data_IF_100941849420
#
_entry.id   IF_100941849420
#
_cell.length_a   1.000
_cell.length_b   1.000
_cell.length_c   1.000
_cell.angle_alpha   90.00
_cell.angle_beta   90.00
_cell.angle_gamma   90.00
#
_symmetry.space_group_name_H-M   'P 1'
#
loop_
_entity.id
_entity.type
_entity.pdbx_description
1 polymer ?
#
# COMPACT_ATOMS: atom_id res chain seq x y z
N UNK A 1 -26.10 52.41 -19.42
CA UNK A 1 -26.57 51.55 -20.18
C UNK A 1 -25.12 50.35 -19.35
N UNK A 2 -25.38 49.30 -18.83
CA UNK A 2 -24.92 48.38 -18.78
C UNK A 2 -23.05 47.97 -18.56
N UNK A 3 -22.52 48.55 -17.36
CA UNK A 3 -21.66 48.05 -16.86
C UNK A 3 -21.43 46.40 -16.89
N UNK A 4 -20.64 45.94 -18.01
CA UNK A 4 -20.87 44.30 -17.61
C UNK A 4 -19.18 43.98 -16.87
N UNK A 5 -19.80 43.46 -15.82
CA UNK A 5 -18.37 43.12 -14.57
C UNK A 5 -18.66 41.65 -14.89
N UNK A 6 -17.67 41.43 -15.51
CA UNK A 6 -17.14 39.44 -15.55
C UNK A 6 -16.57 39.36 -14.32
N UNK A 7 -17.26 39.26 -13.86
CA UNK A 7 -16.71 37.82 -12.18
C UNK A 7 -16.23 36.62 -12.49
N UNK A 8 -15.07 36.69 -13.01
CA UNK A 8 -14.53 35.33 -13.00
C UNK A 8 -14.31 34.44 -11.77
N UNK A 9 -15.09 33.62 -10.84
CA UNK A 9 -14.67 33.38 -10.28
C UNK A 9 -13.78 31.47 -10.28
N UNK A 10 -12.75 32.27 -10.02
CA UNK A 10 -11.46 30.87 -9.40
C UNK A 10 -12.70 29.90 -8.98
N UNK A 11 -12.33 29.18 -9.98
CA UNK A 11 -12.51 27.76 -9.48
C UNK A 11 -11.30 27.37 -8.91
N UNK A 12 -11.34 27.41 -7.76
CA UNK A 12 -9.85 26.96 -7.13
C UNK A 12 -10.71 25.57 -6.35
N UNK A 13 -10.49 24.77 -6.89
CA UNK A 13 -10.36 23.62 -6.73
C UNK A 13 -9.84 22.86 -5.68
N UNK A 14 -10.20 22.96 -4.43
CA UNK A 14 -9.70 22.58 -3.23
C UNK A 14 -10.03 21.51 -3.24
N UNK A 15 -8.37 20.71 -3.84
CA UNK A 15 -7.74 19.11 -3.64
C UNK A 15 -7.81 19.27 -1.96
N UNK A 16 -8.99 18.87 -1.22
CA UNK A 16 -8.79 18.51 -0.04
C UNK A 16 -7.25 17.25 0.03
N UNK A 17 -6.38 17.69 0.48
CA UNK A 17 -5.57 16.54 0.78
C UNK A 17 -6.23 15.32 2.14
N UNK A 18 -7.01 14.79 1.62
CA UNK A 18 -7.37 13.47 2.90
C UNK A 18 -6.24 13.27 3.48
N UNK A 19 -6.22 13.86 4.20
CA UNK A 19 -4.94 13.37 5.68
C UNK A 19 -5.40 11.64 5.94
N UNK A 20 -4.15 11.26 5.89
CA UNK A 20 -4.27 9.63 6.25
C UNK A 20 -4.75 9.82 7.41
N UNK A 21 -6.68 8.86 7.50
CA UNK A 21 -6.98 8.34 8.89
C UNK A 21 -6.09 6.90 9.41
N UNK A 22 -6.29 6.31 8.66
CA UNK A 22 -5.80 4.56 9.02
C UNK A 22 -4.47 3.86 8.34
N UNK A 23 -3.50 3.58 8.77
CA UNK A 23 -2.85 2.33 8.27
C UNK A 23 -3.56 1.62 6.74
N UNK A 24 -4.16 1.27 6.46
CA UNK A 24 -5.05 0.63 5.52
C UNK A 24 -5.19 1.65 4.37
N UNK A 25 -5.03 3.01 4.89
CA UNK A 25 -5.49 3.59 3.00
C UNK A 25 -4.24 4.11 2.80
N UNK A 26 -2.92 4.01 3.24
CA UNK A 26 -1.47 3.14 2.60
C UNK A 26 -1.46 2.20 1.81
N UNK A 27 -2.07 1.54 2.27
CA UNK A 27 -2.56 -0.10 1.83
C UNK A 27 -2.90 -0.33 0.55
N UNK A 28 -4.42 0.21 0.59
CA UNK A 28 -5.42 0.38 -0.40
C UNK A 28 -4.82 1.37 -1.70
N UNK A 29 -3.97 2.22 -1.31
CA UNK A 29 -3.39 3.60 -2.75
C UNK A 29 -2.11 2.49 -2.94
N UNK A 30 -1.49 1.93 -2.13
CA UNK A 30 -0.57 0.52 -2.36
C UNK A 30 -1.21 -0.14 -4.22
N UNK A 31 -1.79 -0.92 -3.52
CA UNK A 31 -2.84 -1.84 -4.22
C UNK A 31 -3.63 -0.85 -5.77
N UNK A 32 -4.38 0.14 -5.27
CA UNK A 32 -4.75 0.79 -6.78
C UNK A 32 -3.72 1.29 -7.52
N UNK A 33 -2.37 1.50 -7.39
CA UNK A 33 -1.25 1.43 -8.01
C UNK A 33 -0.74 0.27 -8.56
N UNK A 34 -0.50 -0.93 -8.11
CA UNK A 34 -0.10 -2.13 -8.38
C UNK A 34 -0.94 -2.37 -10.24
N UNK A 35 -2.76 -2.26 -9.14
CA UNK A 35 -3.70 -3.01 -10.79
C UNK A 35 -4.03 -1.76 -12.04
N UNK A 36 -3.46 -0.37 -11.34
CA UNK A 36 -3.70 0.48 -12.47
C UNK A 36 -2.41 1.11 -12.65
N UNK A 37 -1.35 0.90 -12.51
CA UNK A 37 0.04 1.48 -12.77
C UNK A 37 0.93 0.38 -12.47
N UNK A 38 1.27 -0.54 -12.06
CA UNK A 38 1.94 -2.04 -12.24
C UNK A 38 3.16 -1.64 -10.73
N UNK A 39 3.87 -2.95 -10.80
CA UNK A 39 4.61 -2.59 -9.44
C UNK A 39 5.92 -1.53 -8.98
N UNK A 40 6.62 -0.96 -10.38
CA UNK A 40 7.16 0.27 -9.96
C UNK A 40 6.37 1.39 -8.84
N UNK A 41 5.21 1.79 -9.49
CA UNK A 41 4.76 2.95 -9.13
C UNK A 41 4.39 2.36 -7.85
N UNK A 42 3.65 1.29 -7.63
CA UNK A 42 2.89 0.90 -6.25
C UNK A 42 4.04 1.12 -5.23
N UNK A 43 5.15 0.73 -5.59
CA UNK A 43 6.42 0.66 -4.69
C UNK A 43 7.33 2.36 -4.54
N UNK A 44 7.31 2.43 -5.36
CA UNK A 44 7.45 4.12 -5.62
C UNK A 44 6.43 4.99 -4.83
N UNK A 45 5.35 4.58 -5.09
CA UNK A 45 4.20 5.35 -3.87
C UNK A 45 4.42 5.13 -2.32
N UNK A 46 4.38 3.63 -1.62
CA UNK A 46 4.48 3.18 -0.49
C UNK A 46 5.63 3.91 0.14
N UNK A 47 6.85 3.76 -0.34
CA UNK A 47 7.77 3.82 0.09
C UNK A 47 7.97 5.49 -0.12
N UNK A 48 7.42 6.17 -0.61
CA UNK A 48 7.65 8.01 -0.96
C UNK A 48 6.80 8.11 0.65
N UNK A 49 5.87 7.48 1.41
CA UNK A 49 5.26 8.04 2.47
C UNK A 49 6.36 7.90 3.73
N UNK A 50 7.20 7.24 3.20
CA UNK A 50 8.38 7.95 4.27
C UNK A 50 9.75 8.30 3.59
N UNK A 51 10.00 9.28 3.82
CA UNK A 51 10.83 10.35 3.93
C UNK A 51 12.13 10.14 3.99
N UNK A 52 12.76 9.41 5.10
CA UNK A 52 14.18 8.69 5.22
C UNK A 52 14.11 7.51 4.26
N UNK A 53 12.97 6.17 3.91
CA UNK A 53 13.11 5.20 3.00
C UNK A 53 13.01 5.96 1.20
N UNK A 54 12.40 6.58 0.75
CA UNK A 54 12.05 7.80 0.06
C UNK A 54 13.76 8.02 -0.57
N UNK A 55 14.44 8.19 0.03
CA UNK A 55 16.03 8.55 -0.29
C UNK A 55 16.78 7.39 -0.64
N UNK A 56 16.56 6.47 -0.19
CA UNK A 56 17.29 4.87 -0.65
C UNK A 56 16.58 4.19 -1.70
N UNK A 57 16.86 4.32 -3.07
CA UNK A 57 15.61 3.90 -4.50
C UNK A 57 16.15 2.52 -4.60
N UNK A 58 17.35 2.06 -3.88
CA UNK A 58 17.46 1.03 -3.76
C UNK A 58 16.88 -0.07 -3.73
N UNK A 59 15.87 -0.27 -2.42
CA UNK A 59 14.54 -1.07 -1.73
C UNK A 59 13.83 -1.04 -3.11
N UNK A 60 13.21 0.27 -3.78
CA UNK A 60 12.12 -0.27 -4.92
C UNK A 60 12.90 -0.93 -5.56
N UNK A 61 14.34 -0.70 -6.50
CA UNK A 61 14.96 -1.50 -7.38
C UNK A 61 15.04 -3.05 -6.93
N UNK A 62 15.36 -3.39 -5.91
CA UNK A 62 15.54 -4.86 -5.05
C UNK A 62 14.11 -5.03 -5.21
N UNK A 63 12.95 -4.60 -4.54
CA UNK A 63 12.05 -5.25 -4.28
C UNK A 63 11.15 -5.33 -5.37
N UNK A 64 11.01 -4.48 -6.91
CA UNK A 64 10.49 -4.81 -8.04
C UNK A 64 11.29 -5.72 -8.67
N UNK A 65 12.86 -6.37 -8.67
CA UNK A 65 13.30 -7.14 -9.10
C UNK A 65 12.75 -9.10 -8.98
N UNK A 66 12.34 -8.61 -7.33
CA UNK A 66 11.76 -9.66 -6.78
C UNK A 66 10.47 -9.96 -7.26
N UNK A 67 9.87 -9.40 -7.17
CA UNK A 67 8.42 -9.21 -8.58
C UNK A 67 8.47 -9.21 -10.04
N UNK A 68 9.42 -9.06 -10.12
CA UNK A 68 9.83 -9.59 -11.78
C UNK A 68 10.05 -10.65 -12.18
N UNK A 69 10.86 -11.36 -11.15
CA UNK A 69 11.02 -13.22 -11.29
C UNK A 69 9.74 -13.67 -10.69
N UNK A 70 8.79 -13.20 -9.66
CA UNK A 70 7.59 -13.96 -9.11
C UNK A 70 6.78 -13.96 -10.00
N UNK A 71 6.37 -12.40 -10.58
CA UNK A 71 4.99 -12.63 -11.45
C UNK A 71 5.16 -13.59 -13.04
N UNK A 72 5.96 -13.76 -13.55
CA UNK A 72 5.76 -14.48 -14.32
C UNK A 72 5.43 -15.82 -14.14
N UNK A 73 5.93 -16.53 -12.79
CA UNK A 73 5.41 -17.83 -12.54
C UNK A 73 3.80 -17.94 -11.94
N UNK A 74 3.65 -16.48 -11.33
CA UNK A 74 2.34 -16.82 -10.01
C UNK A 74 1.11 -16.80 -10.75
N UNK A 75 1.52 -15.93 -12.40
CA UNK A 75 0.38 -15.72 -13.50
C UNK A 75 -0.62 -14.23 -13.26
N UNK A 76 -1.59 -14.39 -13.76
CA UNK A 76 -2.47 -13.04 -13.33
C UNK A 76 -3.01 -12.92 -11.77
N UNK A 77 -2.82 -11.83 -12.00
CA UNK A 77 -3.16 -11.35 -10.71
C UNK A 77 -4.80 -11.00 -10.89
N UNK A 78 -5.57 -11.76 -9.65
CA UNK A 78 -7.02 -11.03 -9.34
C UNK A 78 -7.78 -10.33 -8.38
N UNK A 79 -7.11 -10.44 -7.47
CA UNK A 79 -7.76 -10.01 -6.22
C UNK A 79 -6.52 -9.63 -5.21
N UNK A 80 -6.78 -9.11 -3.71
CA UNK A 80 -6.38 -8.97 -2.65
C UNK A 80 -7.23 -9.23 -1.08
N UNK A 81 -6.75 -9.73 -0.26
CA UNK A 81 -7.30 -10.28 0.93
C UNK A 81 -7.07 -10.07 1.92
N UNK A 82 -7.61 -9.48 2.85
CA UNK A 82 -6.96 -9.09 4.11
C UNK A 82 -6.96 -10.14 5.34
N UNK A 83 -5.89 -11.10 5.83
CA UNK A 83 -5.65 -11.45 6.43
C UNK A 83 -5.71 -11.17 8.21
N UNK A 84 -4.59 -10.02 8.24
CA UNK A 84 -4.43 -9.82 9.46
C UNK A 84 -4.38 -8.58 9.54
N UNK A 85 -4.26 -7.92 10.54
CA UNK A 85 -4.08 -6.52 11.05
C UNK A 85 -3.86 -6.37 12.49
N UNK A 86 -2.71 -6.63 13.08
CA UNK A 86 -2.23 -6.19 14.21
C UNK A 86 -1.97 -5.06 14.64
N UNK A 87 -2.71 -4.64 15.57
CA UNK A 87 -2.36 -2.74 15.95
C UNK A 87 -1.70 -2.66 17.48
N UNK A 88 -0.25 -1.88 17.39
CA UNK A 88 -0.30 -1.32 18.54
C UNK A 88 -0.82 -0.32 18.73
N UNK A 89 -1.47 0.64 19.53
CA UNK A 89 -1.78 1.49 20.26
C UNK A 89 -2.26 2.11 18.66
N UNK A 90 -1.96 3.54 18.92
CA UNK A 90 -2.32 4.79 17.80
C UNK A 90 -1.52 4.61 16.59
N UNK A 91 -0.48 3.83 16.78
CA UNK A 91 1.43 4.46 16.64
C UNK A 91 1.61 3.36 15.56
N UNK A 92 1.54 2.20 15.97
CA UNK A 92 2.49 0.77 14.99
C UNK A 92 1.14 -0.04 14.41
N UNK A 93 1.42 -0.45 12.93
CA UNK A 93 0.56 -1.59 12.49
C UNK A 93 1.26 -2.43 11.45
N UNK A 94 0.64 -3.76 11.71
CA UNK A 94 0.91 -4.63 10.67
C UNK A 94 0.15 -4.94 10.21
N UNK A 95 -0.06 -5.22 8.93
CA UNK A 95 -1.11 -5.56 8.08
C UNK A 95 -0.47 -6.42 7.39
N UNK A 96 -1.41 -7.69 6.94
CA UNK A 96 -0.74 -8.75 6.44
C UNK A 96 -2.24 -9.20 5.29
N UNK A 97 -1.78 -8.96 4.02
CA UNK A 97 -2.26 -9.55 2.81
C UNK A 97 -2.23 -11.11 2.12
N UNK A 98 -3.21 -11.57 1.54
CA UNK A 98 -2.59 -12.78 0.33
C UNK A 98 -3.04 -11.90 -0.86
N UNK A 99 -2.02 -11.71 -1.50
CA UNK A 99 -2.19 -11.63 -3.05
C UNK A 99 -2.66 -12.56 -4.02
N UNK A 100 -3.73 -12.63 -4.66
CA UNK A 100 -4.16 -14.13 -4.70
C UNK A 100 -4.24 -14.33 -6.52
N UNK A 101 -3.03 -15.02 -7.50
CA UNK A 101 -3.05 -15.47 -8.46
C UNK A 101 -3.16 -16.42 -9.12
N UNK A 102 -2.84 -17.06 -10.19
CA UNK A 102 -3.57 -17.88 -11.12
C UNK A 102 -2.96 -19.33 -10.38
N UNK A 103 -2.14 -19.63 -9.97
CA UNK A 103 -0.96 -20.50 -9.91
C UNK A 103 -1.29 -20.78 -8.05
N UNK A 104 -1.09 -19.88 -7.36
CA UNK A 104 -0.99 -19.53 -6.19
C UNK A 104 -1.13 -18.41 -5.40
N UNK A 105 -1.73 -18.26 -3.91
CA UNK A 105 -1.41 -16.55 -3.72
C UNK A 105 0.02 -16.61 -3.12
N UNK A 106 0.81 -15.30 -2.87
CA UNK A 106 1.51 -15.07 -2.31
C UNK A 106 0.81 -14.07 -0.56
N UNK A 107 2.20 -14.10 0.12
CA UNK A 107 1.19 -12.90 1.40
C UNK A 107 2.25 -11.79 0.89
N UNK A 108 1.88 -10.42 1.59
CA UNK A 108 2.32 -9.40 1.21
C UNK A 108 2.01 -8.94 2.82
N UNK A 109 3.07 -8.24 3.57
CA UNK A 109 3.05 -7.96 5.01
C UNK A 109 3.66 -6.06 4.95
N UNK A 110 2.76 -5.59 5.36
CA UNK A 110 2.71 -3.71 5.28
C UNK A 110 3.17 -3.44 6.76
N UNK A 111 4.49 -2.90 7.16
CA UNK A 111 4.79 -2.35 8.34
C UNK A 111 4.86 -0.86 8.32
N UNK A 112 3.80 -0.42 9.14
CA UNK A 112 3.49 0.73 9.55
C UNK A 112 3.47 1.69 10.53
N UNK A 113 4.14 2.79 10.10
CA UNK A 113 3.99 3.64 11.75
C UNK A 113 3.45 5.02 11.64
N UNK A 114 2.92 5.44 12.27
CA UNK A 114 2.26 6.76 12.61
C UNK A 114 3.45 7.56 13.85
N UNK A 115 3.86 8.79 12.91
CA UNK A 115 5.04 9.28 13.36
C UNK A 115 4.62 10.86 14.47
N UNK A 116 3.22 11.13 13.43
CA UNK A 116 3.15 13.17 13.47
C UNK A 116 1.89 13.01 13.08
N UNK A 117 1.50 12.78 11.52
CA UNK A 117 0.60 13.41 10.82
C UNK A 117 0.28 12.45 9.69
N UNK A 118 0.78 12.15 9.22
CA UNK A 118 0.37 10.74 8.59
C UNK A 118 1.12 8.80 8.70
N UNK A 119 0.39 7.84 7.90
CA UNK A 119 1.03 6.73 7.97
C UNK A 119 2.27 6.60 7.21
N UNK A 120 3.34 6.20 8.11
CA UNK A 120 4.34 6.07 6.70
C UNK A 120 4.53 4.32 6.73
N UNK A 121 5.25 3.83 5.77
CA UNK A 121 6.29 2.51 5.67
C UNK A 121 6.78 2.52 6.21
N UNK A 122 7.34 1.65 7.13
CA UNK A 122 8.82 1.15 7.95
C UNK A 122 9.23 -0.24 6.83
N UNK A 123 8.97 -0.66 6.41
CA UNK A 123 8.85 -2.20 6.04
C UNK A 123 7.79 -3.03 4.74
N UNK A 124 8.26 -3.61 4.02
CA UNK A 124 7.17 -3.94 3.10
C UNK A 124 8.18 -5.53 2.45
N UNK A 125 7.74 -6.22 2.96
CA UNK A 125 7.66 -7.79 2.49
C UNK A 125 7.01 -8.76 1.93
N UNK A 126 7.12 -9.46 1.06
CA UNK A 126 6.19 -10.78 0.41
C UNK A 126 6.79 -11.67 0.20
N UNK A 127 6.35 -12.78 0.17
CA UNK A 127 6.75 -14.00 0.18
C UNK A 127 5.64 -15.44 -0.33
N UNK A 128 6.03 -16.11 -0.62
CA UNK A 128 5.00 -17.70 -1.10
C UNK A 128 4.98 -18.83 0.36
N UNK A 129 5.59 -18.08 1.28
CA UNK A 129 5.29 -19.38 2.52
C UNK A 129 3.63 -18.86 3.37
N UNK A 130 3.05 -19.35 2.58
CA UNK A 130 1.64 -19.21 3.15
C UNK A 130 1.23 -20.13 4.47
N UNK A 131 2.03 -21.25 4.83
CA UNK A 131 1.70 -21.62 5.86
C UNK A 131 1.70 -20.75 7.34
N UNK A 132 2.61 -20.00 6.59
CA UNK A 132 2.72 -18.57 8.31
C UNK A 132 1.76 -18.04 8.40
N UNK A 133 0.83 -17.71 6.87
CA UNK A 133 -0.52 -16.95 7.33
C UNK A 133 -1.48 -17.95 8.07
N UNK A 134 -1.59 -18.98 8.38
CA UNK A 134 -2.26 -20.29 8.80
C UNK A 134 -1.70 -20.11 10.48
N UNK A 135 -0.44 -19.71 11.14
CA UNK A 135 -0.28 -19.82 11.90
C UNK A 135 -0.32 -18.18 12.86
N UNK A 136 -0.27 -17.16 11.71
CA UNK A 136 -0.34 -15.79 12.02
C UNK A 136 -1.69 -16.03 12.25
N UNK A 137 -3.14 -16.08 11.68
CA UNK A 137 -4.56 -16.67 11.91
C UNK A 137 -4.39 -16.89 13.57
N UNK A 138 -5.67 -15.89 14.06
CA UNK A 138 -5.91 -17.16 15.86
C UNK A 138 -6.54 -18.20 15.47
N UNK A 139 -6.26 -18.52 16.79
CA UNK A 139 -6.53 -20.35 16.18
C UNK A 139 -7.91 -20.41 16.64
N UNK A 140 -8.60 -20.36 15.73
CA UNK A 140 -9.74 -20.57 15.64
C UNK A 140 -10.47 -21.72 16.01
N UNK A 141 -10.18 -22.09 17.29
CA UNK A 141 -10.77 -23.49 18.00
C UNK A 141 -12.13 -23.04 18.39
N UNK A 142 -12.84 -23.23 17.92
CA UNK A 142 -14.54 -23.54 18.12
C UNK A 142 -14.94 -24.72 19.15
#
# INVERSE_FOLDING_TARGET
MKTIVIFAILFCSIISLKGQKNPEEVVDSFFTYFNSKGVERSLQYVFATNKYLKQNPEIVTNLKAKFDKALPVLGTFYRYEKYMHKQVGSTFAHIGYLMVFDRQPIKIIFTLYYASDHWQIQDLRFDDKIDDVIKELPNLVK
#
